data_IF_947551352118
#
_entry.id   IF_947551352118
#
_cell.length_a   1.000
_cell.length_b   1.000
_cell.length_c   1.000
_cell.angle_alpha   90.00
_cell.angle_beta   90.00
_cell.angle_gamma   90.00
#
_symmetry.space_group_name_H-M   'P 1'
#
loop_
_entity.id
_entity.type
_entity.pdbx_description
1 polymer ?
#
# COMPACT_ATOMS: atom_id res chain seq x y z
N UNK A 1 9.16 14.53 -31.98
CA UNK A 1 7.27 14.50 -32.04
C UNK A 1 6.66 14.86 -31.17
N UNK A 2 7.25 13.59 -30.11
CA UNK A 2 5.99 13.81 -29.11
C UNK A 2 6.49 15.72 -28.33
N UNK A 3 7.90 15.57 -27.97
CA UNK A 3 7.93 16.55 -26.71
C UNK A 3 7.46 17.52 -27.39
N UNK A 4 7.58 17.94 -29.10
CA UNK A 4 6.96 19.06 -29.04
C UNK A 4 5.20 19.36 -28.64
N UNK A 5 5.02 18.36 -29.28
CA UNK A 5 3.31 18.53 -28.63
C UNK A 5 3.27 18.64 -27.77
N UNK A 6 3.91 17.97 -26.35
CA UNK A 6 4.03 17.82 -24.81
C UNK A 6 3.87 19.43 -24.79
N UNK A 7 4.84 19.97 -25.13
CA UNK A 7 5.50 21.63 -25.16
C UNK A 7 4.52 22.39 -25.25
N UNK A 8 3.41 22.42 -26.70
CA UNK A 8 2.54 23.31 -27.09
C UNK A 8 1.05 22.90 -25.61
N UNK A 9 1.33 21.72 -25.74
CA UNK A 9 0.12 21.20 -24.64
C UNK A 9 0.45 22.17 -23.22
N UNK A 10 1.46 22.10 -22.69
CA UNK A 10 1.91 22.98 -21.69
C UNK A 10 1.92 24.51 -21.79
N UNK A 11 2.16 24.82 -22.64
CA UNK A 11 2.75 26.34 -23.15
C UNK A 11 1.84 27.02 -23.64
N UNK A 12 0.87 26.17 -24.06
CA UNK A 12 -0.35 26.76 -25.21
C UNK A 12 -1.95 26.92 -24.35
N UNK A 13 -2.04 25.47 -24.56
CA UNK A 13 -2.98 25.18 -23.73
C UNK A 13 -3.50 25.09 -22.23
N UNK A 14 -2.93 25.02 -22.02
CA UNK A 14 -2.98 24.29 -20.32
C UNK A 14 -3.47 25.90 -19.43
N UNK A 15 -2.31 27.16 -19.95
CA UNK A 15 -2.51 28.27 -19.76
C UNK A 15 -4.03 28.72 -20.29
N UNK A 16 -4.56 28.68 -21.52
CA UNK A 16 -6.01 28.82 -22.05
C UNK A 16 -7.19 28.00 -21.32
N UNK A 17 -6.63 27.11 -20.95
CA UNK A 17 -7.81 26.40 -19.93
C UNK A 17 -8.07 26.90 -18.54
N UNK A 18 -6.88 27.33 -17.74
CA UNK A 18 -6.70 27.66 -16.45
C UNK A 18 -7.60 28.87 -16.75
N UNK A 19 -7.39 29.80 -17.74
CA UNK A 19 -8.17 31.27 -17.79
C UNK A 19 -9.51 31.34 -18.27
N UNK A 20 -9.91 29.64 -18.65
CA UNK A 20 -11.37 29.44 -18.77
C UNK A 20 -12.18 29.10 -17.37
N UNK A 21 -11.15 28.43 -16.73
CA UNK A 21 -12.03 27.75 -15.53
C UNK A 21 -12.63 28.91 -14.84
N UNK A 22 -13.86 28.76 -14.75
CA UNK A 22 -14.53 29.46 -13.30
C UNK A 22 -13.97 29.56 -11.95
N UNK A 23 -13.22 29.89 -11.55
CA UNK A 23 -12.78 29.98 -9.85
C UNK A 23 -13.32 31.41 -9.46
N UNK A 24 -13.72 30.97 -8.24
CA UNK A 24 -14.71 31.89 -7.66
C UNK A 24 -13.63 32.22 -6.78
N UNK A 25 -13.81 33.73 -6.95
CA UNK A 25 -12.71 34.75 -6.26
C UNK A 25 -13.35 34.57 -4.74
N UNK A 26 -13.97 34.23 -4.26
CA UNK A 26 -14.55 34.13 -2.68
C UNK A 26 -15.11 32.24 -2.56
N UNK A 27 -14.90 31.97 -0.78
CA UNK A 27 -15.13 31.12 -0.52
C UNK A 27 -17.34 30.65 -1.11
N UNK A 28 -17.82 31.63 -1.06
CA UNK A 28 -19.99 32.12 -0.87
C UNK A 28 -19.26 32.20 -2.18
N UNK A 29 -18.78 31.93 -3.61
CA UNK A 29 -18.89 31.84 -4.64
C UNK A 29 -19.22 30.31 -5.00
N UNK A 30 -18.35 29.06 -4.51
CA UNK A 30 -17.94 27.77 -4.46
C UNK A 30 -19.58 27.40 -4.87
N UNK A 31 -20.27 27.96 -4.17
CA UNK A 31 -22.23 27.45 -3.77
C UNK A 31 -22.67 28.15 -4.87
N UNK A 32 -22.33 29.00 -5.80
CA UNK A 32 -23.23 29.34 -6.59
C UNK A 32 -22.66 29.21 -8.00
N UNK A 33 -22.01 27.65 -8.20
CA UNK A 33 -21.72 27.24 -9.49
C UNK A 33 -22.65 26.85 -9.91
N UNK A 34 -22.75 26.60 -11.34
CA UNK A 34 -23.67 25.51 -11.98
C UNK A 34 -22.87 24.19 -12.70
N UNK A 35 -23.55 23.10 -12.30
CA UNK A 35 -23.41 21.93 -12.49
C UNK A 35 -22.49 21.33 -13.20
N UNK A 36 -22.75 22.44 -14.49
CA UNK A 36 -22.09 22.12 -16.00
C UNK A 36 -20.56 22.77 -15.54
N UNK A 37 -20.26 23.71 -14.41
CA UNK A 37 -19.24 24.17 -14.00
C UNK A 37 -18.22 23.65 -13.31
N UNK A 38 -18.87 23.14 -12.20
CA UNK A 38 -18.59 21.94 -11.05
C UNK A 38 -18.32 21.10 -12.47
N UNK A 39 -18.86 20.38 -13.27
CA UNK A 39 -18.06 19.13 -14.28
C UNK A 39 -16.79 19.69 -14.81
N UNK A 40 -16.44 20.62 -15.04
CA UNK A 40 -15.27 21.41 -15.67
C UNK A 40 -14.40 21.54 -14.93
N UNK A 41 -14.76 21.95 -13.38
CA UNK A 41 -13.85 21.86 -12.36
C UNK A 41 -13.79 20.46 -11.77
N UNK A 42 -13.70 19.59 -11.99
CA UNK A 42 -13.64 18.18 -11.37
C UNK A 42 -12.06 17.84 -12.09
N UNK A 43 -11.55 18.09 -12.84
CA UNK A 43 -10.34 17.65 -13.24
C UNK A 43 -9.08 18.08 -12.72
N UNK A 44 -9.39 19.66 -12.44
CA UNK A 44 -8.69 20.56 -11.53
C UNK A 44 -8.50 20.20 -10.24
N UNK A 45 -9.70 19.51 -9.64
CA UNK A 45 -9.80 19.09 -8.21
C UNK A 45 -9.34 18.02 -8.01
N UNK A 46 -9.44 17.36 -9.13
CA UNK A 46 -8.62 15.93 -9.03
C UNK A 46 -7.31 15.71 -8.70
N UNK A 47 -6.51 16.80 -9.75
CA UNK A 47 -4.90 16.88 -9.53
C UNK A 47 -4.84 17.62 -8.57
N UNK A 48 -5.45 18.63 -7.85
CA UNK A 48 -5.00 18.95 -7.07
C UNK A 48 -5.20 17.74 -5.28
N UNK A 49 -6.09 17.31 -5.74
CA UNK A 49 -6.65 16.32 -3.92
C UNK A 49 -5.51 15.52 -4.06
N UNK A 50 -4.69 14.74 -5.77
CA UNK A 50 -4.09 13.89 -5.67
C UNK A 50 -2.73 14.31 -5.71
N UNK A 51 -2.20 15.27 -5.14
CA UNK A 51 -0.88 16.22 -5.29
C UNK A 51 -1.26 16.07 -3.96
N UNK A 52 -2.45 17.00 -3.05
CA UNK A 52 -2.24 17.01 -1.84
C UNK A 52 -2.19 15.46 -1.42
N UNK A 53 -2.99 14.61 -1.48
CA UNK A 53 -2.98 13.18 -0.79
C UNK A 53 -1.51 12.63 -0.83
N UNK A 54 -0.50 12.78 -2.12
CA UNK A 54 0.71 12.38 -1.86
C UNK A 54 1.84 13.08 -1.18
N UNK A 55 1.55 14.31 -0.86
CA UNK A 55 2.33 15.26 -0.09
C UNK A 55 1.87 14.83 1.22
N UNK A 56 0.82 14.41 1.61
CA UNK A 56 0.29 14.24 3.31
C UNK A 56 0.49 12.31 3.34
N UNK A 57 0.45 11.81 2.60
CA UNK A 57 0.88 10.33 2.61
C UNK A 57 1.81 9.88 3.21
N UNK A 58 3.37 10.66 2.79
CA UNK A 58 4.39 9.93 4.06
C UNK A 58 4.22 10.88 5.32
N UNK A 59 3.41 11.50 6.01
CA UNK A 59 3.26 11.71 7.07
C UNK A 59 2.07 10.86 8.08
N UNK A 60 1.30 10.49 6.95
CA UNK A 60 0.04 9.31 8.05
C UNK A 60 0.77 8.34 7.87
N UNK A 61 0.02 8.03 9.30
CA UNK A 61 1.04 6.45 9.83
C UNK A 61 0.66 5.51 9.27
N UNK A 62 1.59 4.72 8.89
CA UNK A 62 0.96 3.56 7.94
C UNK A 62 0.58 2.72 9.55
N UNK A 63 -0.35 2.28 9.05
CA UNK A 63 -0.98 0.79 10.14
C UNK A 63 0.16 -0.54 9.85
N UNK A 64 1.14 -0.39 10.81
CA UNK A 64 1.85 -1.44 10.38
C UNK A 64 1.45 -2.70 10.29
N UNK A 65 0.93 -3.31 9.05
CA UNK A 65 0.48 -4.70 8.94
C UNK A 65 1.12 -5.55 10.23
N UNK A 66 0.14 -5.86 10.88
CA UNK A 66 0.56 -6.85 11.99
C UNK A 66 1.30 -8.34 11.96
N UNK A 67 0.81 -8.59 10.21
CA UNK A 67 1.77 -9.66 9.74
C UNK A 67 3.14 -9.60 9.89
N UNK A 68 3.73 -8.21 9.53
CA UNK A 68 5.20 -8.23 9.28
C UNK A 68 5.95 -8.77 10.82
N UNK A 69 5.29 -8.72 12.03
CA UNK A 69 5.79 -9.23 13.25
C UNK A 69 4.94 -10.91 13.26
N UNK A 70 4.69 -11.34 12.41
CA UNK A 70 3.95 -12.89 13.08
C UNK A 70 5.24 -13.96 12.20
N UNK A 71 5.88 -14.27 13.34
CA UNK A 71 7.61 -15.21 13.28
C UNK A 71 6.21 -16.73 12.11
N UNK A 72 6.04 -17.04 12.92
CA UNK A 72 4.84 -18.44 12.65
C UNK A 72 3.80 -17.77 11.01
N UNK A 73 4.23 -18.34 10.08
CA UNK A 73 3.23 -18.13 8.95
C UNK A 73 2.17 -18.97 8.57
N UNK A 74 2.57 -20.35 8.99
CA UNK A 74 1.83 -21.62 8.42
C UNK A 74 1.78 -22.52 9.11
N UNK A 75 2.46 -23.12 10.35
CA UNK A 75 2.79 -23.90 11.00
C UNK A 75 1.60 -24.38 12.06
N UNK A 76 0.97 -25.25 12.01
CA UNK A 76 0.06 -26.05 13.19
C UNK A 76 -1.02 -24.42 13.89
N UNK A 77 -1.41 -23.99 13.24
CA UNK A 77 -2.19 -22.73 13.29
C UNK A 77 -3.29 -22.96 14.54
N UNK A 78 -3.84 -23.96 14.21
CA UNK A 78 -4.74 -24.61 15.21
C UNK A 78 -4.51 -24.78 16.31
N UNK A 79 -3.17 -24.99 17.02
CA UNK A 79 -2.72 -25.01 18.12
C UNK A 79 -2.08 -23.36 18.67
N UNK A 80 -2.38 -23.06 19.63
CA UNK A 80 -2.27 -21.64 20.41
C UNK A 80 -0.84 -21.27 20.92
N UNK A 81 -0.44 -22.90 21.12
CA UNK A 81 1.30 -22.98 21.30
C UNK A 81 2.02 -24.03 20.67
N UNK A 82 2.79 -23.98 19.77
CA UNK A 82 3.41 -25.01 18.92
C UNK A 82 4.82 -25.64 19.32
N UNK A 83 4.73 -26.48 20.50
CA UNK A 83 6.07 -26.81 21.23
C UNK A 83 6.12 -28.21 20.69
N UNK A 84 7.55 -28.38 20.33
CA UNK A 84 8.22 -29.86 19.92
C UNK A 84 9.09 -30.22 20.73
N UNK A 85 8.90 -31.03 21.32
CA UNK A 85 10.01 -32.25 22.31
C UNK A 85 10.46 -33.59 21.46
N UNK A 86 12.24 -33.42 21.87
CA UNK A 86 12.91 -34.50 21.37
C UNK A 86 13.58 -35.12 22.30
N UNK A 87 13.34 -36.59 22.16
CA UNK A 87 14.40 -37.26 23.10
C UNK A 87 15.43 -37.22 22.42
N UNK A 88 16.63 -37.40 23.02
CA UNK A 88 17.59 -37.36 22.89
C UNK A 88 18.41 -38.47 22.33
N UNK A 89 17.64 -40.17 22.86
CA UNK A 89 18.07 -41.26 22.15
C UNK A 89 17.35 -41.34 20.65
N UNK A 90 16.62 -40.83 20.61
CA UNK A 90 15.74 -41.13 19.17
C UNK A 90 16.77 -40.37 18.15
N UNK A 91 18.13 -39.44 18.51
CA UNK A 91 18.53 -38.80 17.31
C UNK A 91 19.41 -40.14 16.89
N UNK A 92 19.41 -40.58 15.64
CA UNK A 92 20.17 -41.22 15.10
C UNK A 92 20.86 -41.06 14.10
N UNK A 93 21.02 -39.55 14.29
CA UNK A 93 22.24 -39.20 13.48
C UNK A 93 22.99 -38.80 14.52
N UNK A 94 24.18 -38.54 14.02
CA UNK A 94 25.66 -37.73 15.05
C UNK A 94 25.36 -36.43 14.74
N UNK A 95 24.20 -35.44 14.33
CA UNK A 95 23.89 -34.39 14.13
C UNK A 95 22.65 -34.00 13.42
N UNK A 96 22.09 -33.30 14.49
CA UNK A 96 20.61 -32.93 14.06
C UNK A 96 20.52 -31.51 13.91
N UNK A 97 19.56 -30.52 12.74
CA UNK A 97 19.41 -29.48 12.54
C UNK A 97 18.12 -29.39 12.64
N UNK A 98 17.44 -28.39 13.36
CA UNK A 98 16.26 -27.76 13.96
C UNK A 98 15.92 -26.42 13.63
N UNK A 99 14.45 -26.39 12.76
CA UNK A 99 14.14 -25.04 12.48
C UNK A 99 14.16 -24.24 13.55
N UNK A 100 14.41 -22.95 13.29
CA UNK A 100 14.30 -22.05 14.74
C UNK A 100 13.52 -20.63 13.24
N UNK A 101 13.46 -20.76 12.31
CA UNK A 101 12.95 -19.16 11.39
C UNK A 101 10.98 -19.89 10.86
N UNK A 102 10.75 -21.16 11.44
CA UNK A 102 8.89 -21.28 11.07
C UNK A 102 8.89 -21.19 9.54
N UNK A 103 10.12 -21.37 9.12
CA UNK A 103 10.17 -21.90 6.80
C UNK A 103 10.33 -22.73 6.56
N UNK A 104 10.83 -23.81 7.60
CA UNK A 104 11.14 -25.03 7.51
C UNK A 104 9.64 -26.18 6.12
N UNK A 105 10.00 -26.67 5.58
CA UNK A 105 9.12 -27.62 4.98
C UNK A 105 9.49 -28.94 5.26
N UNK A 106 10.82 -29.09 6.33
CA UNK A 106 10.91 -30.92 6.26
C UNK A 106 11.95 -30.88 7.06
N UNK A 107 12.76 -30.09 7.92
CA UNK A 107 13.85 -29.49 8.69
C UNK A 107 13.05 -29.81 10.41
N UNK A 108 12.51 -30.94 10.44
CA UNK A 108 11.59 -31.36 12.03
C UNK A 108 11.08 -30.25 12.59
N UNK A 109 10.45 -30.02 11.88
CA UNK A 109 8.97 -29.01 12.33
C UNK A 109 8.28 -30.61 12.13
N UNK A 110 7.93 -30.86 13.49
CA UNK A 110 6.98 -31.83 13.47
C UNK A 110 5.60 -31.68 12.87
N UNK A 111 5.26 -31.40 11.13
CA UNK A 111 3.89 -31.63 11.09
C UNK A 111 3.47 -33.16 11.80
N UNK A 112 2.29 -32.86 12.98
CA UNK A 112 1.29 -33.47 13.98
C UNK A 112 1.39 -34.91 12.69
N UNK A 113 2.22 -36.10 13.00
CA UNK A 113 1.97 -37.75 11.95
C UNK A 113 0.01 -37.59 12.64
N UNK A 114 -0.44 -38.07 11.84
CA UNK A 114 -2.11 -38.37 11.73
C UNK A 114 -2.17 -39.18 12.72
#
# INVERSE_FOLDING_TARGET
MPLESLARIIKVQLPAYLKRLPLPESISGFIRLTVSEWLRLLPFLGVLALLGYLALRPFLPKKKQQKDSLINLKIQKENPKVVNEINIEDLCLTKAAYCRCWRSKTVRCFTAMP
#
